data_IF_779255847836
#
_entry.id   IF_779255847836
#
_cell.length_a   1.000
_cell.length_b   1.000
_cell.length_c   1.000
_cell.angle_alpha   90.00
_cell.angle_beta   90.00
_cell.angle_gamma   90.00
#
_symmetry.space_group_name_H-M   'P 1'
#
loop_
_entity.id
_entity.type
_entity.pdbx_description
1 polymer ?
#
# COMPACT_ATOMS: atom_id res chain seq x y z
N UNK A 1 -5.45 17.69 -1.13
CA UNK A 1 -5.93 16.97 -1.86
C UNK A 1 -7.13 16.00 -1.91
N UNK A 2 -7.31 16.07 -3.07
CA UNK A 2 -8.71 15.30 -3.01
C UNK A 2 -8.41 13.97 -1.67
N UNK A 3 -9.88 13.69 -1.23
CA UNK A 3 -9.51 12.18 -1.00
C UNK A 3 -9.31 11.13 -2.04
N UNK A 4 -8.42 10.24 -1.70
CA UNK A 4 -8.46 8.97 -2.27
C UNK A 4 -9.13 8.06 -1.39
N UNK A 5 -9.90 8.48 -0.75
CA UNK A 5 -10.45 6.69 -0.17
C UNK A 5 -11.72 6.75 -0.44
N UNK A 6 -11.95 5.36 -0.96
CA UNK A 6 -12.96 5.38 -1.89
C UNK A 6 -12.98 5.16 -2.95
N UNK A 7 -12.17 5.67 -3.41
CA UNK A 7 -11.77 5.60 -5.01
C UNK A 7 -12.26 3.89 -5.85
N UNK A 8 -13.03 4.48 -6.67
CA UNK A 8 -13.22 3.08 -7.51
C UNK A 8 -11.90 2.58 -7.99
N UNK A 9 -12.47 1.05 -8.15
CA UNK A 9 -11.16 0.13 -8.33
C UNK A 9 -11.57 -0.13 -9.85
N UNK A 10 -10.80 -0.71 -10.69
CA UNK A 10 -10.75 -1.52 -11.45
C UNK A 10 -10.48 -3.39 -11.32
N UNK A 11 -11.17 -3.99 -10.81
CA UNK A 11 -10.72 -5.39 -10.97
C UNK A 11 -10.03 -5.90 -11.86
N UNK A 12 -9.89 -5.84 -13.02
CA UNK A 12 -9.43 -6.14 -14.27
C UNK A 12 -8.12 -5.77 -14.43
N UNK A 13 -7.54 -4.88 -13.65
CA UNK A 13 -6.78 -4.07 -14.04
C UNK A 13 -6.01 -3.43 -12.49
N UNK A 14 -4.76 -3.69 -11.69
CA UNK A 14 -4.58 -3.21 -10.01
C UNK A 14 -4.62 -1.71 -10.31
N UNK A 15 -5.74 -1.31 -10.48
CA UNK A 15 -5.40 0.80 -10.77
C UNK A 15 -4.61 1.27 -10.01
N UNK A 16 -4.74 0.48 -8.63
CA UNK A 16 -4.27 1.23 -7.28
C UNK A 16 -2.54 0.84 -7.05
N UNK A 17 -1.98 0.02 -7.92
CA UNK A 17 -0.68 -0.35 -8.03
C UNK A 17 -0.29 0.75 -9.71
N UNK A 18 -0.72 0.63 -10.92
CA UNK A 18 0.12 1.50 -11.60
C UNK A 18 -0.65 2.74 -11.59
N UNK A 19 -2.04 3.42 -10.79
CA UNK A 19 -1.93 4.60 -10.84
C UNK A 19 -1.43 6.18 -10.29
N UNK A 20 -0.43 5.34 -9.32
CA UNK A 20 0.68 6.52 -8.87
C UNK A 20 0.76 7.76 -9.85
N UNK A 21 0.72 8.82 -9.11
CA UNK A 21 1.19 10.01 -10.04
C UNK A 21 2.68 9.77 -10.43
N UNK A 22 3.49 9.14 -9.80
CA UNK A 22 5.10 9.04 -10.11
C UNK A 22 5.22 8.01 -11.13
N UNK A 23 4.12 7.15 -11.59
CA UNK A 23 4.27 6.50 -12.54
C UNK A 23 4.76 5.52 -12.41
N UNK A 24 4.88 5.13 -11.02
CA UNK A 24 5.80 3.75 -10.61
C UNK A 24 5.14 2.86 -10.11
N UNK A 25 5.18 1.57 -10.57
CA UNK A 25 4.15 1.01 -9.76
C UNK A 25 4.64 0.04 -8.65
N UNK A 26 3.52 -0.11 -7.72
CA UNK A 26 4.16 -0.52 -6.07
C UNK A 26 5.02 -1.77 -6.59
N UNK A 27 4.76 -2.42 -6.95
CA UNK A 27 5.42 -3.88 -7.01
C UNK A 27 7.05 -3.73 -7.46
N UNK A 28 6.79 -2.84 -8.09
CA UNK A 28 8.34 -2.25 -8.16
C UNK A 28 9.79 -1.91 -7.54
N UNK A 29 8.87 -1.70 -6.29
CA UNK A 29 8.95 -0.97 -4.91
C UNK A 29 9.31 -2.33 -3.84
N UNK A 30 8.17 -3.14 -3.93
CA UNK A 30 8.01 -3.50 -3.42
C UNK A 30 8.68 -4.95 -3.06
N UNK A 31 8.73 -5.57 -4.38
CA UNK A 31 9.70 -6.46 -4.56
C UNK A 31 11.06 -6.72 -4.35
N UNK A 32 11.71 -5.62 -3.71
CA UNK A 32 13.27 -5.34 -3.02
C UNK A 32 12.75 -5.33 -1.69
N UNK A 33 11.94 -5.48 -1.29
CA UNK A 33 11.97 -5.66 0.45
C UNK A 33 11.34 -6.54 1.19
N UNK A 34 11.52 -6.86 2.17
CA UNK A 34 10.98 -8.29 2.70
C UNK A 34 9.26 -8.28 2.89
N UNK A 35 9.10 -9.78 3.19
CA UNK A 35 7.58 -9.35 3.43
C UNK A 35 6.99 -8.40 4.17
N UNK A 36 7.32 -8.05 5.71
CA UNK A 36 6.57 -7.37 6.06
C UNK A 36 6.62 -5.80 5.46
N UNK A 37 8.06 -5.54 4.91
CA UNK A 37 7.73 -4.04 4.18
C UNK A 37 7.38 -3.66 3.22
N UNK A 38 7.42 -4.75 2.67
CA UNK A 38 6.65 -5.28 1.17
C UNK A 38 5.17 -4.40 1.45
N UNK A 39 4.70 -5.70 2.56
CA UNK A 39 3.23 -5.36 2.48
C UNK A 39 2.78 -3.99 3.64
N UNK A 40 3.75 -3.54 4.23
CA UNK A 40 3.44 -2.07 4.71
C UNK A 40 3.58 -1.12 3.60
N UNK A 41 4.35 -1.42 2.73
CA UNK A 41 4.47 -0.22 1.59
C UNK A 41 3.39 -0.63 1.08
N UNK A 42 2.93 -1.70 0.49
CA UNK A 42 1.55 -1.62 -0.46
C UNK A 42 0.18 -1.30 0.27
N UNK A 43 0.08 -1.67 1.32
CA UNK A 43 -1.07 -0.80 2.13
C UNK A 43 -0.81 0.68 2.89
N UNK A 44 0.47 1.39 2.30
CA UNK A 44 0.34 2.40 2.36
C UNK A 44 0.17 2.80 0.99
N UNK A 45 0.68 2.44 0.07
CA UNK A 45 0.29 2.89 -1.18
C UNK A 45 -1.22 3.05 -1.67
N UNK A 46 -1.51 2.06 -1.46
CA UNK A 46 -3.18 1.65 -1.58
C UNK A 46 -4.16 2.54 -0.91
N UNK A 47 -4.02 3.11 0.52
CA UNK A 47 -4.13 3.96 1.31
C UNK A 47 -4.63 5.12 0.64
N UNK A 48 -3.14 5.59 -0.64
CA UNK A 48 -3.47 6.96 -1.35
C UNK A 48 -4.15 7.11 -2.58
N UNK A 49 -4.78 5.48 -2.76
CA UNK A 49 -5.13 5.74 -4.15
C UNK A 49 -6.99 5.62 -3.84
N UNK A 50 -7.06 4.60 -3.27
CA UNK A 50 -8.06 4.26 -3.19
C UNK A 50 -8.81 2.95 -1.96
N UNK A 51 -10.02 2.75 -1.93
CA UNK A 51 -10.38 1.73 -1.05
C UNK A 51 -10.49 2.56 0.35
N UNK A 52 -10.34 1.56 1.32
CA UNK A 52 -11.04 1.63 2.74
C UNK A 52 -9.80 2.58 3.34
N UNK A 53 -9.21 3.38 3.19
CA UNK A 53 -7.65 4.15 3.57
C UNK A 53 -7.56 3.69 5.13
N UNK A 54 -8.42 3.74 6.03
CA UNK A 54 -8.32 3.61 7.50
C UNK A 54 -7.68 2.41 7.72
N UNK A 55 -8.82 1.36 7.39
CA UNK A 55 -8.16 0.08 6.70
C UNK A 55 -6.79 -0.42 6.80
N UNK A 56 -6.68 0.57 5.61
CA UNK A 56 -5.41 -0.12 5.03
C UNK A 56 -4.18 0.22 5.52
N UNK A 57 -4.56 1.51 6.10
CA UNK A 57 -2.89 2.51 7.25
C UNK A 57 -3.26 1.28 8.47
N UNK A 58 -4.20 1.15 8.89
CA UNK A 58 -3.90 0.11 10.07
C UNK A 58 -2.92 -1.56 9.49
N UNK A 59 -3.89 -1.82 8.82
CA UNK A 59 -2.94 -2.69 7.66
C UNK A 59 -1.27 -3.00 7.79
N UNK A 60 -0.71 -1.60 7.44
CA UNK A 60 0.61 -0.92 7.00
C UNK A 60 1.13 -1.31 8.78
N UNK A 61 0.39 -0.70 9.59
CA UNK A 61 1.20 -0.60 10.86
C UNK A 61 1.11 -1.94 11.54
N UNK A 62 0.01 -2.65 11.31
CA UNK A 62 0.79 -3.94 11.24
C UNK A 62 2.39 -4.66 10.90
N UNK A 63 1.76 -4.62 10.15
CA UNK A 63 2.99 -5.12 9.03
C UNK A 63 4.39 -4.48 10.32
N UNK A 64 4.21 -2.98 10.01
CA UNK A 64 5.38 -2.31 10.75
C UNK A 64 5.68 -3.06 12.07
N UNK A 65 4.81 -3.07 12.93
CA UNK A 65 5.34 -3.59 14.05
C UNK A 65 5.92 -5.10 14.21
N UNK A 66 4.90 -5.77 13.30
CA UNK A 66 5.55 -6.93 13.05
C UNK A 66 7.35 -7.01 12.43
N UNK A 67 8.05 -6.07 11.89
CA UNK A 67 8.87 -5.70 11.51
C UNK A 67 10.00 -5.32 12.69
N UNK A 68 9.36 -4.50 13.34
CA UNK A 68 10.04 -3.98 14.43
C UNK A 68 10.42 -5.27 15.23
N UNK A 69 9.34 -6.12 15.70
CA UNK A 69 9.33 -7.00 16.81
C UNK A 69 10.62 -7.72 16.15
N UNK A 70 10.53 -7.88 14.72
CA UNK A 70 11.33 -9.48 14.28
C UNK A 70 12.87 -8.82 14.20
N UNK A 71 13.45 -7.54 14.41
CA UNK A 71 14.79 -7.13 14.25
C UNK A 71 14.81 -7.25 16.03
N UNK A 72 13.97 -6.70 16.95
CA UNK A 72 14.38 -6.54 17.93
C UNK A 72 14.63 -8.20 18.40
#
# INVERSE_FOLDING_TARGET
MGSQCGHQDNVNHPEHYTSSPSGVECIQITEHLNFCLGNAMKYIWRAGLKGDCIQDLKKAVFYINREIERIE
#
